data_IF_221069251496
#
_entry.id   IF_221069251496
#
_cell.length_a   1.000
_cell.length_b   1.000
_cell.length_c   1.000
_cell.angle_alpha   90.00
_cell.angle_beta   90.00
_cell.angle_gamma   90.00
#
_symmetry.space_group_name_H-M   'P 1'
#
loop_
_entity.id
_entity.type
_entity.pdbx_description
1 polymer ?
#
# COMPACT_ATOMS: atom_id res chain seq x y z
N UNK A 1 -6.14 13.07 -14.51
CA UNK A 1 -5.73 12.28 -13.21
C UNK A 1 -5.38 12.86 -12.03
N UNK A 2 -5.31 11.87 -11.29
CA UNK A 2 -5.16 11.80 -9.86
C UNK A 2 -3.70 12.95 -9.45
N UNK A 3 -2.41 12.53 -9.95
CA UNK A 3 -1.27 13.37 -10.01
C UNK A 3 -1.57 14.59 -10.11
N UNK A 4 -2.04 14.80 -11.23
CA UNK A 4 -2.49 16.34 -11.12
C UNK A 4 -3.07 16.96 -10.57
N UNK A 5 -4.36 16.40 -9.97
CA UNK A 5 -5.08 16.97 -9.44
C UNK A 5 -4.27 17.08 -8.06
N UNK A 6 -3.63 16.53 -7.59
CA UNK A 6 -3.02 16.42 -6.25
C UNK A 6 -1.50 17.65 -6.62
N UNK A 7 -1.07 17.34 -7.80
CA UNK A 7 -0.12 18.85 -7.62
C UNK A 7 -0.46 20.15 -7.89
N UNK A 8 -2.30 19.74 -8.05
CA UNK A 8 -2.30 21.64 -8.77
C UNK A 8 -3.67 22.17 -7.63
N UNK A 9 -4.28 21.42 -6.71
CA UNK A 9 -5.17 21.58 -5.95
C UNK A 9 -4.50 21.86 -4.63
N UNK A 10 -5.13 22.42 -3.65
CA UNK A 10 -4.90 22.52 -2.25
C UNK A 10 -6.36 22.20 -1.40
N UNK A 11 -7.18 21.69 -2.22
CA UNK A 11 -8.53 20.52 -1.69
C UNK A 11 -8.77 19.80 -3.07
N UNK A 12 -8.75 18.32 -3.14
CA UNK A 12 -9.15 17.27 -3.77
C UNK A 12 -10.48 17.02 -3.34
N UNK A 13 -11.79 16.86 -4.10
CA UNK A 13 -12.86 15.85 -4.05
C UNK A 13 -12.84 14.98 -5.40
N UNK A 14 -13.22 14.09 -4.42
CA UNK A 14 -13.44 12.20 -4.99
C UNK A 14 -15.03 12.63 -5.19
N UNK A 15 -15.47 12.45 -6.56
CA UNK A 15 -17.28 12.06 -6.97
C UNK A 15 -16.68 10.84 -8.09
N UNK A 16 -18.13 10.27 -7.00
CA UNK A 16 -18.42 8.97 -7.50
C UNK A 16 -19.39 8.58 -7.90
N UNK A 17 -20.13 8.44 -8.83
CA UNK A 17 -21.74 7.95 -9.41
C UNK A 17 -22.08 9.35 -8.74
N UNK A 18 -21.88 10.59 -9.16
CA UNK A 18 -22.61 11.79 -8.90
C UNK A 18 -22.57 12.30 -7.25
N UNK A 19 -21.99 11.89 -6.49
CA UNK A 19 -22.11 11.97 -5.10
C UNK A 19 -20.26 12.21 -4.78
N UNK A 20 -20.26 13.04 -4.36
CA UNK A 20 -18.86 13.49 -3.40
C UNK A 20 -18.83 12.70 -2.17
N UNK A 21 -17.38 11.59 -2.61
CA UNK A 21 -17.40 10.99 -1.74
C UNK A 21 -15.93 11.04 -0.50
N UNK A 22 -15.37 12.04 -0.96
CA UNK A 22 -14.21 12.47 0.33
C UNK A 22 -13.66 13.69 -0.60
N UNK A 23 -13.55 14.86 0.24
CA UNK A 23 -13.42 16.02 0.01
C UNK A 23 -11.82 16.96 1.32
N UNK A 24 -10.76 16.42 0.80
CA UNK A 24 -9.54 17.42 1.89
C UNK A 24 -8.54 17.08 1.03
N UNK A 25 -7.30 18.03 1.93
CA UNK A 25 -6.42 18.28 1.26
C UNK A 25 -5.67 16.87 0.19
N UNK A 26 -4.69 17.38 -0.66
CA UNK A 26 -4.35 15.97 -1.30
C UNK A 26 -3.51 14.75 -0.59
N UNK A 27 -2.74 15.42 0.53
CA UNK A 27 -2.16 14.28 1.15
C UNK A 27 -3.02 13.39 1.94
N UNK A 28 -4.06 13.98 2.66
CA UNK A 28 -5.17 13.34 3.59
C UNK A 28 -6.56 12.10 2.23
N UNK A 29 -6.69 12.92 0.99
CA UNK A 29 -7.37 11.72 0.61
C UNK A 29 -6.40 10.76 -0.38
N UNK A 30 -5.23 10.79 -0.51
CA UNK A 30 -3.70 9.68 -0.84
C UNK A 30 -3.80 8.87 0.71
N UNK A 31 -3.02 9.51 1.54
CA UNK A 31 -3.17 8.10 2.82
C UNK A 31 -4.12 8.04 3.37
N UNK A 32 -5.31 8.67 3.66
CA UNK A 32 -6.29 8.74 4.44
C UNK A 32 -7.90 8.32 3.80
N UNK A 33 -7.90 7.76 2.70
CA UNK A 33 -8.75 7.13 2.18
C UNK A 33 -9.74 6.84 2.60
N UNK A 34 -11.20 7.32 2.58
CA UNK A 34 -12.21 7.24 3.49
C UNK A 34 -13.36 6.03 3.37
N UNK A 35 -12.84 5.04 1.96
CA UNK A 35 -13.37 3.84 1.39
C UNK A 35 -13.16 3.37 0.67
N UNK A 36 -13.27 1.94 0.91
CA UNK A 36 -12.93 0.83 -0.47
C UNK A 36 -12.93 1.39 -2.04
N UNK A 37 -14.12 2.34 -1.88
CA UNK A 37 -14.27 2.91 -3.62
C UNK A 37 -13.51 3.86 -3.76
N UNK A 38 -12.98 4.78 -2.31
CA UNK A 38 -11.69 5.99 -3.10
C UNK A 38 -10.90 5.05 -3.45
N UNK A 39 -10.33 4.30 -2.26
CA UNK A 39 -8.90 3.39 -2.58
C UNK A 39 -8.86 2.83 -4.34
N UNK A 40 -10.13 2.31 -4.82
CA UNK A 40 -9.72 1.60 -5.99
C UNK A 40 -9.99 2.84 -6.66
N UNK A 41 -10.58 4.13 -6.66
CA UNK A 41 -10.56 5.06 -7.48
C UNK A 41 -9.13 5.80 -7.90
N UNK A 42 -8.72 5.85 -6.87
CA UNK A 42 -7.38 6.01 -7.06
C UNK A 42 -6.00 5.35 -7.66
N UNK A 43 -6.77 3.59 -7.22
CA UNK A 43 -5.77 2.78 -7.80
C UNK A 43 -4.23 3.10 -7.74
N UNK A 44 -4.01 3.60 -6.35
CA UNK A 44 -2.49 3.48 -5.98
C UNK A 44 -1.99 2.73 -4.86
N UNK A 45 -2.79 1.76 -4.34
CA UNK A 45 -2.42 0.93 -3.52
C UNK A 45 -3.05 -0.77 -3.80
N UNK A 46 -3.06 -1.25 -2.91
CA UNK A 46 -3.62 -2.75 -2.82
C UNK A 46 -4.82 -3.16 -1.59
N UNK A 47 -5.79 -3.28 -1.39
CA UNK A 47 -6.52 -4.09 -0.04
C UNK A 47 -6.19 -5.08 -0.20
N UNK A 48 -5.41 -6.26 1.13
CA UNK A 48 -5.12 -7.16 1.22
C UNK A 48 -5.75 -7.50 2.56
N UNK A 49 -6.37 -8.79 2.66
CA UNK A 49 -7.06 -9.33 3.71
C UNK A 49 -5.76 -9.56 4.75
N UNK A 50 -6.50 -9.22 6.63
CA UNK A 50 -5.99 -9.08 7.27
C UNK A 50 -6.51 -9.50 8.85
N UNK A 51 -5.84 -10.07 9.87
CA UNK A 51 -6.69 -10.19 11.40
C UNK A 51 -6.37 -9.00 12.40
N UNK A 52 -6.73 -8.25 12.73
CA UNK A 52 -6.60 -7.63 13.82
C UNK A 52 -5.58 -8.36 15.03
N UNK A 53 -4.65 -8.66 15.80
CA UNK A 53 -4.15 -9.49 16.67
C UNK A 53 -3.68 -8.58 18.10
N UNK A 54 -3.90 -7.13 17.92
CA UNK A 54 -3.39 -6.22 19.23
C UNK A 54 -3.96 -4.89 18.95
N UNK A 55 -3.47 -3.92 19.37
CA UNK A 55 -3.81 -2.79 19.45
C UNK A 55 -2.99 -1.92 18.52
N UNK A 56 -1.52 -2.44 18.11
CA UNK A 56 -0.78 -1.91 17.11
C UNK A 56 -0.53 -2.61 16.07
N UNK A 57 -1.12 -4.12 16.04
CA UNK A 57 -0.51 -4.90 15.11
C UNK A 57 -2.07 -6.12 14.54
N UNK A 58 -1.60 -6.70 13.32
CA UNK A 58 -2.06 -7.08 12.77
C UNK A 58 -1.42 -8.44 11.79
N UNK A 59 -1.93 -9.56 11.59
CA UNK A 59 -1.86 -10.94 10.79
C UNK A 59 -2.27 -10.57 9.36
N UNK A 60 -1.51 -10.72 8.23
CA UNK A 60 -1.56 -10.94 6.92
C UNK A 60 -1.14 -12.25 6.46
N UNK A 61 -1.98 -13.45 5.84
CA UNK A 61 -1.10 -14.63 5.04
C UNK A 61 -0.45 -13.79 3.87
N UNK A 62 -0.30 -12.59 3.44
CA UNK A 62 0.23 -12.29 2.22
C UNK A 62 1.75 -11.69 3.25
N UNK A 63 1.52 -11.58 4.19
CA UNK A 63 3.17 -10.54 4.16
C UNK A 63 3.21 -10.77 5.85
N UNK A 64 2.34 -11.15 6.50
CA UNK A 64 2.97 -11.83 8.14
C UNK A 64 2.56 -10.72 8.75
N UNK A 65 2.79 -10.59 9.84
CA UNK A 65 3.00 -10.04 10.73
C UNK A 65 3.28 -8.04 10.80
N UNK A 66 2.26 -7.22 10.81
CA UNK A 66 2.54 -5.98 10.62
C UNK A 66 2.06 -4.98 11.81
N UNK A 67 3.19 -4.26 11.67
CA UNK A 67 3.17 -3.35 13.03
C UNK A 67 2.90 -1.89 12.90
N UNK A 68 2.06 -0.88 13.82
CA UNK A 68 2.37 0.20 13.41
C UNK A 68 0.57 0.89 14.15
N UNK A 69 0.06 1.97 13.50
CA UNK A 69 -0.77 2.90 14.53
C UNK A 69 -2.20 2.61 13.12
N UNK A 70 -3.50 2.10 14.24
CA UNK A 70 -4.33 2.28 13.27
C UNK A 70 -4.95 3.65 13.72
N UNK A 71 -5.47 4.82 12.40
CA UNK A 71 -6.50 5.89 12.55
C UNK A 71 -7.90 5.50 12.95
N UNK A 72 -8.44 3.94 13.20
CA UNK A 72 -9.43 3.47 13.47
C UNK A 72 -9.23 2.20 14.63
N UNK A 73 -9.98 2.32 15.92
CA UNK A 73 -10.04 1.51 16.73
C UNK A 73 -10.17 0.26 15.81
N UNK A 74 -9.83 -0.97 16.04
CA UNK A 74 -10.46 -2.36 15.66
C UNK A 74 -10.38 -3.58 16.90
N UNK A 75 -12.01 -4.50 16.76
CA UNK A 75 -11.37 -4.88 18.46
C UNK A 75 -10.04 -6.13 17.96
N UNK A 76 -9.25 -6.31 18.58
CA UNK A 76 -8.82 -8.15 18.41
C UNK A 76 -10.06 -9.21 17.94
N UNK A 77 -8.90 -9.80 16.80
CA UNK A 77 -9.95 -10.65 15.72
C UNK A 77 -10.51 -10.07 14.76
N UNK A 78 -10.58 -9.05 14.82
CA UNK A 78 -11.18 -8.46 14.00
C UNK A 78 -10.84 -8.49 12.42
N UNK A 79 -11.81 -9.09 11.22
CA UNK A 79 -11.02 -9.17 10.12
C UNK A 79 -11.12 -7.93 9.69
N UNK A 80 -10.34 -7.43 8.40
CA UNK A 80 -10.07 -6.34 7.86
C UNK A 80 -9.06 -6.58 6.81
N UNK A 81 -9.56 -5.36 6.01
CA UNK A 81 -8.59 -4.57 4.57
C UNK A 81 -7.71 -4.01 4.44
N UNK A 82 -6.66 -4.08 4.98
CA UNK A 82 -5.43 -3.36 5.18
C UNK A 82 -5.09 -3.19 3.80
N UNK A 83 -4.99 -1.34 3.66
CA UNK A 83 -4.43 -0.91 2.45
C UNK A 83 -3.20 -0.78 2.78
N UNK A 84 -2.38 -1.34 1.70
CA UNK A 84 -0.55 -1.08 1.46
C UNK A 84 -0.27 -0.58 0.02
N UNK A 85 0.57 0.50 0.52
CA UNK A 85 0.57 1.45 -0.57
C UNK A 85 1.90 1.84 -1.45
N UNK A 86 2.62 1.87 -1.66
CA UNK A 86 4.09 1.45 -2.39
C UNK A 86 5.16 1.93 -2.14
N UNK A 87 5.08 3.35 -1.20
CA UNK A 87 6.00 3.44 0.34
C UNK A 87 6.16 2.49 1.39
N UNK A 88 4.79 1.57 1.33
CA UNK A 88 4.46 1.10 2.98
C UNK A 88 5.94 -0.11 3.43
N UNK A 89 6.30 -0.40 1.85
CA UNK A 89 7.15 -1.89 1.93
C UNK A 89 8.56 -1.36 1.64
N UNK A 90 9.43 -1.75 2.22
CA UNK A 90 11.41 -1.46 1.90
C UNK A 90 11.71 -2.72 1.69
N UNK A 91 12.56 -2.77 0.24
CA UNK A 91 13.05 -3.66 0.36
C UNK A 91 14.11 -3.70 0.67
N UNK A 92 14.59 -5.86 0.84
CA UNK A 92 15.85 -5.86 1.98
C UNK A 92 15.83 -7.32 1.05
N UNK A 93 16.96 -7.19 0.25
CA UNK A 93 17.48 -9.18 -0.54
C UNK A 93 17.58 -9.69 0.68
N UNK A 94 18.33 -9.50 1.74
CA UNK A 94 18.51 -10.40 2.94
C UNK A 94 17.33 -11.03 3.63
N UNK A 95 16.33 -10.37 3.23
CA UNK A 95 14.94 -10.63 4.05
C UNK A 95 14.01 -12.23 3.44
N UNK A 96 14.10 -12.91 4.57
CA UNK A 96 13.13 -14.45 4.04
C UNK A 96 11.60 -14.14 3.48
N UNK A 97 11.07 -12.97 3.39
CA UNK A 97 9.95 -12.58 3.25
C UNK A 97 10.11 -12.21 1.62
N UNK A 98 10.01 -13.20 0.85
CA UNK A 98 10.11 -13.06 -0.84
C UNK A 98 9.09 -13.17 -1.93
N UNK A 99 9.05 -11.86 -2.71
CA UNK A 99 7.76 -12.16 -3.33
C UNK A 99 8.43 -11.96 -4.66
N UNK A 100 7.41 -12.58 -5.87
CA UNK A 100 7.50 -12.90 -7.30
C UNK A 100 7.40 -10.93 -7.97
N UNK A 101 8.22 -10.73 -8.77
CA UNK A 101 8.39 -9.78 -9.40
C UNK A 101 7.60 -9.80 -11.04
N UNK A 102 6.44 -8.88 -10.67
CA UNK A 102 5.60 -9.36 -12.28
C UNK A 102 5.40 -8.59 -12.93
N UNK A 103 6.05 -7.45 -12.39
CA UNK A 103 5.75 -5.93 -13.03
C UNK A 103 6.97 -4.95 -12.75
N UNK A 104 7.88 -4.63 -14.08
CA UNK A 104 8.15 -3.17 -12.95
C UNK A 104 8.38 -1.80 -13.98
N UNK A 105 8.47 -0.87 -13.62
CA UNK A 105 8.05 0.32 -14.16
C UNK A 105 8.84 1.36 -13.64
N UNK A 106 9.69 2.21 -14.24
CA UNK A 106 10.92 3.09 -14.64
C UNK A 106 10.18 4.14 -14.73
N UNK A 107 10.17 4.94 -13.90
CA UNK A 107 9.39 6.86 -13.26
C UNK A 107 10.63 7.51 -13.42
N UNK A 108 12.03 7.86 -13.74
CA UNK A 108 12.78 8.52 -13.66
C UNK A 108 13.56 8.31 -11.88
N UNK A 109 12.97 9.12 -11.27
CA UNK A 109 13.28 9.09 -10.10
C UNK A 109 13.10 7.65 -9.15
N UNK A 110 12.09 6.92 -9.06
CA UNK A 110 11.57 5.91 -9.02
C UNK A 110 11.46 4.40 -9.93
N UNK A 111 11.02 3.65 -9.56
CA UNK A 111 10.88 2.52 -9.80
C UNK A 111 9.16 2.09 -9.37
N UNK A 112 8.20 1.68 -9.88
CA UNK A 112 7.21 0.90 -9.03
C UNK A 112 7.54 -0.89 -9.35
N UNK A 113 7.72 -1.80 -8.75
CA UNK A 113 7.23 -2.90 -8.74
C UNK A 113 6.05 -3.48 -8.47
N UNK A 114 5.56 -4.35 -8.82
CA UNK A 114 4.39 -5.23 -9.00
C UNK A 114 4.59 -6.35 -8.34
N UNK A 115 4.49 -6.70 -7.51
CA UNK A 115 4.92 -8.29 -6.87
C UNK A 115 3.43 -8.94 -6.57
N UNK A 116 3.76 -10.16 -6.81
CA UNK A 116 2.64 -11.60 -6.51
C UNK A 116 2.79 -12.29 -5.40
N UNK A 117 1.90 -12.26 -4.50
CA UNK A 117 1.98 -13.11 -3.33
C UNK A 117 1.75 -14.40 -3.61
N UNK A 118 1.75 -15.41 -2.51
CA UNK A 118 1.12 -16.73 -2.66
C UNK A 118 0.24 -16.99 -3.38
N UNK A 119 -1.52 -15.82 -2.70
CA UNK A 119 -2.48 -16.29 -2.96
C UNK A 119 -3.08 -15.37 -4.32
N UNK A 120 -1.85 -14.87 -5.05
CA UNK A 120 -2.03 -14.30 -6.44
C UNK A 120 -2.65 -13.00 -6.56
N UNK A 121 -2.13 -12.32 -4.87
CA UNK A 121 -2.85 -11.05 -5.03
C UNK A 121 -1.50 -10.08 -5.45
N UNK A 122 -1.26 -8.68 -5.93
CA UNK A 122 -0.59 -8.25 -6.49
C UNK A 122 0.06 -6.68 -5.27
N UNK A 123 0.71 -6.60 -5.17
CA UNK A 123 1.04 -5.42 -4.48
C UNK A 123 2.12 -4.36 -4.83
N UNK A 124 1.91 -3.22 -5.46
CA UNK A 124 2.72 -2.19 -5.52
C UNK A 124 4.08 -1.87 -4.93
N UNK A 125 5.70 -2.00 -5.17
CA UNK A 125 6.40 -1.46 -4.17
C UNK A 125 7.40 -0.22 -4.51
N UNK A 126 6.98 1.11 -4.30
CA UNK A 126 8.29 2.01 -4.59
C UNK A 126 9.83 1.60 -4.17
N UNK A 127 10.75 1.66 -5.33
CA UNK A 127 12.06 1.78 -5.04
C UNK A 127 12.47 2.86 -5.57
N UNK A 128 13.46 3.74 -4.62
CA UNK A 128 14.59 4.85 -5.62
C UNK A 128 15.59 4.46 -6.69
N UNK A 129 15.10 5.10 -7.90
CA UNK A 129 15.82 4.48 -8.82
C UNK A 129 17.56 4.50 -8.82
N UNK A 130 18.27 4.78 -7.55
CA UNK A 130 19.57 5.10 -7.58
C UNK A 130 20.30 3.97 -6.39
N UNK A 131 18.42 3.11 -5.97
CA UNK A 131 19.00 1.55 -5.78
C UNK A 131 19.98 0.56 -6.40
N UNK A 132 21.10 0.37 -6.28
CA UNK A 132 22.28 -0.56 -7.01
C UNK A 132 21.72 -2.13 -7.11
N UNK A 133 21.05 -2.85 -6.78
CA UNK A 133 20.83 -3.61 -7.00
C UNK A 133 19.08 -3.86 -7.95
N UNK A 134 19.01 -4.06 -9.02
CA UNK A 134 17.99 -3.95 -10.07
C UNK A 134 16.72 -5.05 -9.73
N UNK A 135 15.80 -5.58 -10.09
CA UNK A 135 15.32 -6.82 -9.98
C UNK A 135 14.48 -7.00 -11.51
N UNK A 136 14.77 -8.03 -12.47
CA UNK A 136 13.93 -8.62 -13.42
C UNK A 136 12.69 -8.87 -12.90
N UNK A 137 12.00 -9.07 -13.87
CA UNK A 137 10.56 -9.62 -14.10
C UNK A 137 10.90 -11.26 -13.68
N UNK A 138 10.04 -12.02 -12.83
CA UNK A 138 10.10 -13.56 -12.50
C UNK A 138 11.29 -13.34 -11.59
N UNK A 139 12.53 -12.71 -11.01
CA UNK A 139 12.85 -12.57 -9.85
C UNK A 139 11.95 -12.48 -8.70
N UNK A 140 12.85 -13.02 -7.55
CA UNK A 140 12.41 -12.81 -6.42
C UNK A 140 12.57 -10.99 -5.65
N UNK A 141 12.31 -10.36 -4.97
CA UNK A 141 12.16 -9.70 -4.32
C UNK A 141 11.82 -9.47 -2.74
N UNK A 142 13.12 -9.42 -2.06
CA UNK A 142 13.24 -9.17 -0.68
C UNK A 142 11.78 -8.27 0.37
N UNK A 143 11.22 -8.39 1.16
CA UNK A 143 10.60 -7.53 2.09
C UNK A 143 11.13 -7.42 3.23
N UNK A 144 11.78 -6.22 3.67
CA UNK A 144 12.64 -5.98 4.99
C UNK A 144 11.47 -6.46 6.06
N UNK A 145 11.61 -6.93 6.95
CA UNK A 145 10.67 -7.16 8.09
C UNK A 145 11.53 -6.76 9.49
N UNK A 146 10.98 -6.00 10.87
CA UNK A 146 9.72 -6.25 10.47
C UNK A 146 9.06 -5.11 9.55
N UNK A 147 7.72 -5.32 9.10
CA UNK A 147 6.85 -4.40 8.23
C UNK A 147 6.47 -3.43 9.57
N UNK A 148 6.33 -2.63 9.41
CA UNK A 148 5.45 -1.16 10.30
C UNK A 148 5.38 -0.07 9.27
N UNK A 149 4.18 -0.05 9.07
CA UNK A 149 3.06 1.19 8.77
C UNK A 149 3.03 2.53 9.75
N UNK A 150 3.46 3.46 9.63
CA UNK A 150 2.77 4.39 10.68
C UNK A 150 1.19 5.06 10.95
N UNK A 151 0.64 4.82 9.63
CA UNK A 151 -0.54 5.12 9.61
C UNK A 151 -2.02 4.01 9.33
N UNK A 152 -2.32 2.46 9.85
CA UNK A 152 -2.65 1.84 9.17
C UNK A 152 -4.21 2.16 8.90
N UNK A 153 -4.24 1.90 7.90
CA UNK A 153 -5.82 2.19 7.31
C UNK A 153 -6.22 0.88 6.72
N UNK A 154 -7.44 0.77 7.36
CA UNK A 154 -8.01 -0.23 6.82
C UNK A 154 -9.74 -0.36 6.54
N UNK A 155 -10.54 -1.54 6.19
CA UNK A 155 -11.80 -1.36 6.10
C UNK A 155 -12.39 -2.56 6.16
#
# INVERSE_FOLDING_TARGET
DSYEAFYLGNKCGIILDGQLKQYDDPYNVYHFPNSIEVVNFLNRGTLIPAKVTGENSLESSELGTIKGNFIKHYPKGSDVKLLIQPEDLEHDDSSNLKLEVVDRQFRGTNFIYTLKTQNNLTIPVFVHSHHIHQHEVEEKFGIKRPIIIDHIVCF
#
